data_IF_421948810431
#
_entry.id   IF_421948810431
#
_cell.length_a   1.000
_cell.length_b   1.000
_cell.length_c   1.000
_cell.angle_alpha   90.00
_cell.angle_beta   90.00
_cell.angle_gamma   90.00
#
_symmetry.space_group_name_H-M   'P 1'
#
loop_
_entity.id
_entity.type
_entity.pdbx_description
1 polymer ?
#
# COMPACT_ATOMS: atom_id res chain seq x y z
N UNK A 1 20.23 -1.05 -8.48
CA UNK A 1 19.62 -2.53 -7.80
C UNK A 1 18.78 -1.68 -6.66
N UNK A 2 19.63 -1.13 -6.40
CA UNK A 2 18.10 -0.51 -4.57
C UNK A 2 17.43 0.11 -5.05
N UNK A 3 16.99 0.81 -6.10
CA UNK A 3 15.76 1.44 -6.64
C UNK A 3 14.47 0.70 -6.95
N UNK A 4 15.24 -0.87 -7.82
CA UNK A 4 14.52 -1.52 -7.91
C UNK A 4 13.85 -2.59 -6.99
N UNK A 5 14.64 -2.74 -5.37
CA UNK A 5 14.14 -3.25 -4.38
C UNK A 5 13.51 -2.24 -3.62
N UNK A 6 13.58 -0.80 -3.48
CA UNK A 6 12.58 -0.11 -3.09
C UNK A 6 11.67 -0.11 -3.44
N UNK A 7 11.32 -0.27 -4.71
CA UNK A 7 9.82 0.18 -5.69
C UNK A 7 9.27 -1.07 -5.07
N UNK A 8 9.21 -2.75 -5.23
CA UNK A 8 9.26 -3.99 -5.07
C UNK A 8 8.62 -4.02 -3.39
N UNK A 9 9.28 -3.76 -2.41
CA UNK A 9 9.08 -3.02 -1.40
C UNK A 9 7.48 -2.41 -1.09
N UNK A 10 7.92 -1.11 -2.05
CA UNK A 10 6.80 -0.26 -1.98
C UNK A 10 5.02 -0.86 -2.87
N UNK A 11 5.54 -1.50 -3.72
CA UNK A 11 4.36 -2.95 -4.20
C UNK A 11 3.78 -3.44 -3.52
N UNK A 12 4.27 -4.35 -2.14
CA UNK A 12 4.30 -5.37 -1.45
C UNK A 12 3.38 -4.31 -0.06
N UNK A 13 4.01 -3.09 0.04
CA UNK A 13 3.16 -2.27 1.30
C UNK A 13 2.13 -1.56 0.66
N UNK A 14 2.15 -1.51 -0.89
CA UNK A 14 0.86 -0.82 -1.01
C UNK A 14 -0.32 -2.41 -1.14
N UNK A 15 -0.11 -3.34 -1.76
CA UNK A 15 -0.86 -4.61 -1.85
C UNK A 15 -1.79 -4.63 -0.39
N UNK A 16 -1.03 -4.72 0.52
CA UNK A 16 -0.90 -5.40 2.04
C UNK A 16 -1.89 -4.12 2.44
N UNK A 17 -1.94 -2.98 2.36
CA UNK A 17 -2.80 -1.73 2.68
C UNK A 17 -4.17 -1.93 2.16
N UNK A 18 -3.85 -2.33 0.55
CA UNK A 18 -5.25 -2.25 0.24
C UNK A 18 -5.73 -3.66 0.82
N UNK A 19 -5.29 -4.76 0.63
CA UNK A 19 -6.68 -5.54 1.39
C UNK A 19 -6.89 -5.57 2.52
N UNK A 20 -6.00 -4.74 3.37
CA UNK A 20 -6.94 -4.85 4.89
C UNK A 20 -7.94 -3.10 4.46
N UNK A 21 -8.13 -2.36 3.67
CA UNK A 21 -8.84 -1.62 3.35
C UNK A 21 -10.03 -2.44 3.16
N UNK A 22 -10.30 -3.32 1.93
CA UNK A 22 -11.38 -4.24 1.41
C UNK A 22 -12.45 -4.71 2.82
N UNK A 23 -10.86 -6.03 3.65
CA UNK A 23 -11.62 -6.71 4.79
C UNK A 23 -12.00 -5.58 5.78
N UNK A 24 -11.77 -4.41 6.00
CA UNK A 24 -12.91 -3.44 6.72
C UNK A 24 -14.08 -2.78 5.74
N UNK A 25 -14.13 -2.84 4.65
CA UNK A 25 -15.55 -2.47 4.17
C UNK A 25 -16.26 -3.21 4.36
N UNK A 26 -15.91 -4.86 3.66
CA UNK A 26 -16.76 -5.71 3.88
C UNK A 26 -17.27 -5.94 5.61
N UNK A 27 -16.71 -5.50 6.25
CA UNK A 27 -17.50 -5.35 7.94
C UNK A 27 -18.32 -4.22 8.08
N UNK A 28 -18.68 -3.16 6.69
CA UNK A 28 -19.31 -1.99 7.36
C UNK A 28 -21.20 -2.71 7.97
N UNK A 29 -21.83 -2.23 9.19
CA UNK A 29 -21.25 -0.46 9.85
C UNK A 29 -20.14 -1.30 10.76
N UNK A 30 -19.77 -2.50 11.01
CA UNK A 30 -18.50 -2.09 12.50
C UNK A 30 -17.18 -1.93 12.23
N UNK A 31 -17.09 -1.77 11.53
CA UNK A 31 -15.88 -1.58 10.66
C UNK A 31 -15.00 0.05 11.62
N UNK A 32 -14.09 0.11 12.06
CA UNK A 32 -13.19 1.50 12.75
C UNK A 32 -12.63 1.76 11.24
N UNK A 33 -12.94 3.00 10.85
CA UNK A 33 -12.04 3.52 9.43
C UNK A 33 -10.95 4.12 9.69
N UNK A 34 -11.30 4.81 10.90
CA UNK A 34 -10.08 5.91 11.84
C UNK A 34 -8.47 5.18 11.86
N UNK A 35 -8.82 4.24 12.75
CA UNK A 35 -8.06 3.00 13.69
C UNK A 35 -7.14 1.94 12.28
N UNK A 36 -8.52 1.74 11.00
CA UNK A 36 -7.63 1.57 10.00
C UNK A 36 -6.53 2.24 9.21
N UNK A 37 -7.13 3.54 8.96
CA UNK A 37 -5.96 4.54 8.71
C UNK A 37 -4.92 5.14 9.04
N UNK A 38 -4.65 4.66 10.97
CA UNK A 38 -3.69 5.08 11.43
C UNK A 38 -2.31 4.31 10.94
N UNK A 39 -2.89 2.55 11.15
CA UNK A 39 -2.37 1.37 11.37
C UNK A 39 -1.62 1.09 9.83
N UNK A 40 -2.22 1.53 9.18
CA UNK A 40 -1.67 1.81 7.72
C UNK A 40 -0.65 2.81 7.25
N UNK A 41 -0.80 4.31 8.25
CA UNK A 41 -0.09 5.35 7.80
C UNK A 41 0.81 4.83 8.84
N UNK A 42 1.23 4.21 9.75
CA UNK A 42 1.92 3.73 10.87
C UNK A 42 2.99 3.01 9.63
N UNK A 43 2.44 1.95 9.26
CA UNK A 43 3.27 0.46 8.49
C UNK A 43 4.05 1.31 7.36
N UNK A 44 3.34 1.93 6.67
CA UNK A 44 3.85 2.76 5.64
C UNK A 44 4.90 3.40 5.82
N UNK A 45 4.66 4.24 6.69
CA UNK A 45 5.84 4.94 7.63
C UNK A 45 6.91 4.35 8.05
N UNK A 46 6.72 3.55 8.93
CA UNK A 46 7.77 2.24 9.37
C UNK A 46 8.76 1.60 7.95
N UNK A 47 7.70 1.20 7.23
CA UNK A 47 8.48 0.82 5.60
C UNK A 47 9.02 2.17 5.49
N UNK A 48 9.11 3.29 5.20
CA UNK A 48 9.54 4.14 4.40
C UNK A 48 10.95 4.77 5.45
N UNK A 49 10.72 4.31 6.39
CA UNK A 49 12.28 5.20 7.40
C UNK A 49 12.73 3.77 7.19
N UNK A 50 12.94 2.08 7.39
CA UNK A 50 13.51 1.31 6.81
C UNK A 50 14.06 1.11 5.61
N UNK A 51 13.17 1.67 4.53
CA UNK A 51 13.86 1.83 2.75
C UNK A 51 14.56 2.88 3.18
N UNK A 52 14.63 4.15 3.80
CA UNK A 52 15.37 5.47 3.90
C UNK A 52 16.90 5.09 4.56
N UNK A 53 16.58 4.01 5.44
CA UNK A 53 18.14 3.95 6.29
C UNK A 53 19.03 2.89 5.42
N UNK A 54 17.89 1.94 4.63
CA UNK A 54 18.69 0.67 4.44
C UNK A 54 19.46 1.24 2.75
N UNK A 55 18.46 1.81 2.27
CA UNK A 55 18.77 2.50 0.27
C UNK A 55 19.23 3.96 -0.11
N UNK A 56 19.01 4.79 1.18
CA UNK A 56 18.96 6.20 1.48
C UNK A 56 18.00 6.49 1.05
N UNK A 57 17.90 8.17 1.00
CA UNK A 57 16.61 8.82 0.29
C UNK A 57 16.44 8.95 -1.28
N UNK A 58 16.93 8.65 -2.06
CA UNK A 58 16.79 8.21 -3.42
C UNK A 58 15.92 7.15 -3.28
N UNK A 59 15.92 6.61 -2.91
CA UNK A 59 15.31 5.17 -2.88
C UNK A 59 13.58 5.36 -2.78
N UNK A 60 13.25 6.84 -1.78
CA UNK A 60 12.06 6.95 -1.70
C UNK A 60 10.86 7.25 -2.33
N UNK A 61 11.16 7.81 -3.48
CA UNK A 61 10.53 7.97 -4.87
C UNK A 61 10.19 6.59 -5.50
N UNK A 62 11.11 5.72 -5.63
CA UNK A 62 10.65 4.52 -6.53
C UNK A 62 9.60 3.92 -5.27
N UNK A 63 10.06 3.67 -3.89
CA UNK A 63 8.97 3.19 -3.63
C UNK A 63 7.59 3.64 -3.40
N UNK A 64 7.23 5.29 -3.22
CA UNK A 64 5.64 5.79 -3.00
C UNK A 64 5.43 5.88 -4.59
N UNK A 65 6.34 5.56 -5.67
CA UNK A 65 5.69 4.70 -7.12
C UNK A 65 5.14 3.26 -7.21
N UNK A 66 5.86 2.76 -6.59
CA UNK A 66 5.66 1.59 -6.29
C UNK A 66 4.15 1.32 -5.12
N UNK A 67 4.10 1.96 -4.15
CA UNK A 67 2.71 2.05 -3.29
C UNK A 67 1.72 2.56 -4.41
N UNK A 68 2.28 3.95 -5.27
CA UNK A 68 0.38 4.51 -5.77
C UNK A 68 0.30 3.15 -7.34
N UNK A 69 1.64 2.24 -7.49
CA UNK A 69 1.32 1.62 -8.95
C UNK A 69 0.31 0.21 -7.94
N UNK A 70 0.46 -0.21 -7.07
CA UNK A 70 0.21 -1.23 -6.35
C UNK A 70 -1.63 -0.92 -6.09
N UNK A 71 -1.44 0.12 -6.13
CA UNK A 71 -2.95 0.66 -5.64
C UNK A 71 -3.78 0.98 -6.84
N UNK A 72 -2.97 1.55 -7.55
CA UNK A 72 -3.70 1.83 -9.22
C UNK A 72 -3.93 0.01 -9.27
N UNK A 73 -3.36 -0.88 -9.58
CA UNK A 73 -3.45 -2.24 -10.38
C UNK A 73 -4.45 -2.80 -9.59
N UNK A 74 -4.71 -2.44 -7.72
CA UNK A 74 -5.34 -2.92 -7.03
C UNK A 74 -6.98 -2.06 -7.29
N UNK A 75 -6.90 -1.21 -7.65
CA UNK A 75 -8.22 -0.63 -8.10
C UNK A 75 -8.81 -0.91 -9.30
N UNK A 76 -7.68 -0.99 -10.77
CA UNK A 76 -8.09 -1.70 -11.66
C UNK A 76 -8.45 -3.12 -12.25
N UNK A 77 -7.70 -3.88 -11.06
CA UNK A 77 -8.21 -5.86 -10.96
C UNK A 77 -9.38 -5.72 -10.49
N UNK A 78 -10.00 -4.94 -9.44
CA UNK A 78 -11.22 -4.78 -9.00
C UNK A 78 -12.29 -4.25 -9.76
N UNK A 79 -12.13 -3.31 -10.11
CA UNK A 79 -13.15 -2.44 -11.17
C UNK A 79 -13.93 -3.25 -12.27
N UNK A 80 -12.58 -4.50 -12.71
CA UNK A 80 -13.18 -5.76 -13.63
C UNK A 80 -13.86 -6.47 -12.73
N UNK A 81 -13.75 -7.01 -11.63
CA UNK A 81 -14.82 -8.00 -10.39
C UNK A 81 -15.90 -6.89 -10.34
N UNK A 82 -15.96 -6.26 -9.83
CA UNK A 82 -17.50 -5.03 -9.51
C UNK A 82 -18.45 -5.27 -10.97
N UNK A 83 -17.83 -4.83 -11.97
CA UNK A 83 -18.69 -4.48 -13.18
C UNK A 83 -19.30 -6.15 -13.48
N UNK A 84 -19.18 -7.41 -13.24
CA UNK A 84 -19.39 -8.66 -13.28
C UNK A 84 -21.00 -8.85 -12.81
N UNK A 85 -20.71 -8.09 -11.87
CA UNK A 85 -21.89 -8.56 -10.69
C UNK A 85 -23.67 -7.56 -10.97
#
# INVERSE_FOLDING_TARGET
MELALSFIVGCITGVVNNEQVYRQSRKFPHSRPMQGFFIRLLFTGAVALIVVDRFGANALLPFLGGNVLARLLHTLLRSRVVVRY
#
